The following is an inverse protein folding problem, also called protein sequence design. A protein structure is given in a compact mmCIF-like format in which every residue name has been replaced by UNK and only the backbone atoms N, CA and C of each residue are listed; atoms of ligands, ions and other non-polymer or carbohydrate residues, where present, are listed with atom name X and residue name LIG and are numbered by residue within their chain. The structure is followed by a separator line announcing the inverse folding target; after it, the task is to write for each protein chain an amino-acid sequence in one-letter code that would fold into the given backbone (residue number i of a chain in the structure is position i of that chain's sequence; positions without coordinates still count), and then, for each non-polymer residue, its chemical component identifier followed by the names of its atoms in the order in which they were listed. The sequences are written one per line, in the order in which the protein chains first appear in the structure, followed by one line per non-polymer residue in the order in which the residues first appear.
data_IF_881798332089
#
_entry.id   IF_881798332089
#
_cell.length_a   1.000
_cell.length_b   1.000
_cell.length_c   1.000
_cell.angle_alpha   90.00
_cell.angle_beta   90.00
_cell.angle_gamma   90.00
#
_symmetry.space_group_name_H-M   'P 1'
#
loop_
_entity.id
_entity.type
_entity.pdbx_description
1 polymer ?
#
# COMPACT_ATOMS: atom_id res chain seq x y z
N UNK A 1 -13.20 -4.69 16.18
CA UNK A 1 -14.31 -3.83 15.74
C UNK A 1 -15.70 -3.65 16.51
N UNK A 2 -15.79 -4.55 17.56
CA UNK A 2 -16.78 -5.11 18.02
C UNK A 2 -18.26 -5.34 17.32
N UNK A 3 -17.77 -5.63 15.90
CA UNK A 3 -18.80 -5.74 15.00
C UNK A 3 -19.43 -7.29 14.24
N UNK A 4 -19.79 -7.41 13.95
CA UNK A 4 -20.34 -8.93 13.09
C UNK A 4 -19.45 -9.03 11.97
N UNK A 5 -18.89 -10.29 11.74
CA UNK A 5 -18.39 -11.28 10.20
C UNK A 5 -18.58 -10.06 9.11
N UNK A 6 -20.02 -10.38 8.96
CA UNK A 6 -20.54 -9.37 7.84
C UNK A 6 -20.94 -8.40 7.52
N UNK A 7 -20.09 -7.18 8.65
CA UNK A 7 -20.29 -5.90 8.94
C UNK A 7 -18.92 -5.28 8.47
N UNK A 8 -18.13 -6.36 7.93
CA UNK A 8 -16.80 -6.41 7.84
C UNK A 8 -16.36 -6.50 6.14
N UNK A 9 -15.28 -5.61 5.67
CA UNK A 9 -14.99 -5.79 4.29
C UNK A 9 -13.44 -6.02 4.38
N UNK A 10 -13.67 -7.28 3.38
CA UNK A 10 -12.02 -7.25 2.89
C UNK A 10 -11.57 -6.91 1.76
N UNK A 11 -10.58 -6.56 1.47
CA UNK A 11 -9.87 -5.87 0.55
C UNK A 11 -8.98 -6.82 -0.43
N UNK A 12 -8.69 -7.17 -1.36
CA UNK A 12 -8.02 -8.19 -1.86
C UNK A 12 -7.82 -8.24 -3.34
N UNK A 13 -6.55 -8.58 -3.91
CA UNK A 13 -6.62 -8.05 -4.76
C UNK A 13 -7.18 -9.36 -6.49
N UNK A 14 -7.61 -8.66 -7.33
CA UNK A 14 -8.02 -9.36 -8.18
C UNK A 14 -7.43 -10.50 -9.20
N UNK A 15 -7.39 -11.72 -8.34
CA UNK A 15 -5.64 -12.42 -8.84
C UNK A 15 -6.35 -14.30 -9.08
N UNK A 16 -6.09 -14.94 -9.64
CA UNK A 16 -6.74 -16.04 -10.20
C UNK A 16 -5.78 -17.19 -8.80
N UNK A 17 -4.91 -16.84 -7.86
CA UNK A 17 -4.38 -16.98 -6.84
C UNK A 17 -4.84 -16.68 -5.73
N UNK A 18 -5.39 -15.54 -5.66
CA UNK A 18 -6.79 -15.68 -4.45
C UNK A 18 -8.31 -16.11 -4.71
N UNK A 19 -8.46 -17.05 -5.01
CA UNK A 19 -9.66 -18.05 -5.53
C UNK A 19 -9.92 -18.51 -4.10
N UNK A 20 -8.99 -19.31 -3.58
CA UNK A 20 -9.52 -19.84 -2.29
C UNK A 20 -9.51 -18.75 -1.38
N UNK A 21 -8.56 -17.89 -1.31
CA UNK A 21 -9.03 -16.84 -0.06
C UNK A 21 -10.30 -16.44 -0.01
N UNK A 22 -10.86 -15.79 -1.59
CA UNK A 22 -12.06 -15.47 -1.64
C UNK A 22 -12.97 -15.72 -1.18
N UNK A 23 -13.40 -17.72 -1.82
CA UNK A 23 -13.77 -18.54 -1.45
C UNK A 23 -14.64 -18.13 0.51
N UNK A 24 -13.11 -18.48 1.47
CA UNK A 24 -13.01 -18.86 2.90
C UNK A 24 -13.52 -17.57 2.94
N UNK A 25 -13.28 -16.43 2.52
CA UNK A 25 -13.67 -14.92 3.25
C UNK A 25 -15.59 -15.06 3.06
N UNK A 26 -16.06 -15.22 1.59
CA UNK A 26 -17.56 -15.28 1.63
C UNK A 26 -17.67 -16.62 2.76
N UNK A 27 -17.24 -17.44 2.78
CA UNK A 27 -17.97 -18.68 3.55
C UNK A 27 -18.22 -18.13 5.26
N UNK A 28 -16.89 -17.43 5.72
CA UNK A 28 -16.66 -16.79 6.81
C UNK A 28 -18.26 -15.46 7.17
N UNK A 29 -18.82 -14.95 5.71
CA UNK A 29 -19.81 -14.19 5.61
C UNK A 29 -19.47 -13.02 5.74
N UNK A 30 -18.10 -12.51 5.59
CA UNK A 30 -17.37 -10.94 5.45
C UNK A 30 -17.78 -10.61 4.13
N UNK A 31 -17.91 -8.89 3.54
CA UNK A 31 -17.78 -8.65 2.62
C UNK A 31 -16.54 -8.71 1.57
N UNK A 32 -16.67 -8.49 0.23
CA UNK A 32 -15.14 -8.34 -0.60
C UNK A 32 -15.17 -7.19 -1.21
N UNK A 33 -14.30 -6.60 -1.25
CA UNK A 33 -13.67 -5.62 -1.72
C UNK A 33 -12.16 -6.04 -3.44
N UNK A 34 -12.98 -6.37 -4.12
CA UNK A 34 -12.12 -6.67 -5.29
C UNK A 34 -11.28 -5.21 -5.65
N UNK A 35 -9.94 -5.80 -5.81
CA UNK A 35 -9.14 -4.38 -6.46
C UNK A 35 -8.34 -5.05 -7.77
N UNK A 36 -7.96 -4.42 -8.81
CA UNK A 36 -7.63 -4.59 -10.35
C UNK A 36 -6.06 -4.54 -9.83
N UNK A 37 -5.84 -3.49 -9.25
CA UNK A 37 -4.09 -3.00 -8.41
C UNK A 37 -4.01 -1.91 -7.56
N UNK A 38 -3.30 -1.27 -7.08
CA UNK A 38 -2.96 -0.68 -5.94
C UNK A 38 -3.01 -1.07 -4.56
N UNK A 39 -2.22 -2.24 -3.87
CA UNK A 39 -2.23 -3.22 -2.92
C UNK A 39 -1.66 -1.94 -2.01
N UNK A 40 -1.05 -1.36 -2.10
CA UNK A 40 -0.65 -0.12 -0.80
C UNK A 40 -1.54 0.86 -0.60
N UNK A 41 -2.19 1.46 -1.39
CA UNK A 41 -3.96 1.79 -0.97
C UNK A 41 -4.26 0.88 -0.42
N UNK A 42 -5.06 0.01 -0.77
CA UNK A 42 -5.71 -0.91 -0.15
C UNK A 42 -5.16 -1.59 1.13
N UNK A 43 -4.12 -1.68 1.43
CA UNK A 43 -3.46 -1.83 2.83
C UNK A 43 -3.54 -0.29 3.60
N UNK A 44 -3.46 0.67 3.02
CA UNK A 44 -3.64 2.05 3.67
C UNK A 44 -5.17 2.49 4.08
N UNK A 45 -6.24 1.69 3.43
CA UNK A 45 -7.21 1.94 3.55
C UNK A 45 -7.52 1.60 5.06
N UNK A 46 -7.27 0.36 5.32
CA UNK A 46 -7.87 -0.39 6.61
C UNK A 46 -7.42 0.36 7.90
N UNK A 47 -6.15 1.34 8.09
CA UNK A 47 -6.51 2.62 8.87
C UNK A 47 -7.00 3.45 8.85
N UNK A 48 -8.06 3.93 7.73
CA UNK A 48 -9.06 4.71 7.64
C UNK A 48 -10.58 4.70 8.27
N UNK A 49 -11.16 4.95 9.05
CA UNK A 49 -12.59 4.75 8.90
C UNK A 49 -13.53 4.98 8.03
N UNK A 50 -13.08 6.09 7.16
CA UNK A 50 -14.53 6.26 6.09
C UNK A 50 -14.04 5.24 4.70
N UNK A 51 -12.78 4.55 4.83
CA UNK A 51 -12.63 3.87 3.53
C UNK A 51 -13.71 2.64 2.99
N UNK A 52 -14.43 2.47 3.92
CA UNK A 52 -15.30 0.99 4.00
C UNK A 52 -14.09 -0.10 4.01
N UNK A 53 -13.06 0.03 3.87
CA UNK A 53 -11.65 -1.21 3.92
C UNK A 53 -11.52 -1.61 5.38
N UNK A 54 -11.83 -3.16 6.01
CA UNK A 54 -11.51 -2.99 7.21
C UNK A 54 -10.40 -4.15 7.17
N UNK A 55 -10.25 -4.70 6.55
CA UNK A 55 -8.69 -5.92 6.61
C UNK A 55 -8.25 -5.84 4.77
N UNK A 56 -6.80 -6.05 4.54
CA UNK A 56 -6.29 -6.15 3.35
C UNK A 56 -6.37 -7.63 3.75
N UNK A 57 -6.10 -8.69 2.95
CA UNK A 57 -5.51 -10.05 2.64
C UNK A 57 -5.48 -10.30 1.42
N UNK A 58 -3.92 -11.28 1.20
CA UNK A 58 -3.66 -11.87 0.06
C UNK A 58 -2.25 -11.68 -0.06
N UNK A 59 -1.80 -12.15 -1.21
CA UNK A 59 -0.19 -12.16 -1.97
C UNK A 59 -0.28 -10.55 -2.95
N UNK A 60 1.04 -9.84 -2.76
CA UNK A 60 1.21 -8.55 -3.81
C UNK A 60 2.90 -9.09 -3.86
N UNK A 61 3.50 -8.23 -4.54
CA UNK A 61 4.61 -7.79 -4.35
C UNK A 61 5.25 -7.44 -2.95
N UNK A 62 6.95 -7.72 -2.51
CA UNK A 62 7.12 -7.77 -1.47
C UNK A 62 7.49 -6.60 -1.38
N UNK A 63 7.95 -5.30 -2.13
CA UNK A 63 8.18 -3.96 -2.12
C UNK A 63 7.11 -3.48 -1.55
N UNK A 64 6.43 -3.31 -2.44
CA UNK A 64 4.52 -2.74 -2.14
C UNK A 64 4.15 -3.20 -0.67
N UNK A 65 4.65 -4.30 -0.42
CA UNK A 65 3.91 -4.80 1.48
C UNK A 65 5.25 -3.60 2.48
N UNK A 66 6.40 -3.76 1.55
CA UNK A 66 7.74 -2.36 2.71
C UNK A 66 6.92 -1.05 2.55
N UNK A 67 6.82 -0.48 1.41
CA UNK A 67 6.00 0.52 1.23
C UNK A 67 4.82 0.94 1.79
N UNK A 68 3.32 -0.25 1.52
CA UNK A 68 2.65 -0.41 3.03
C UNK A 68 2.36 -0.03 4.32
N UNK A 69 3.87 -1.22 4.90
CA UNK A 69 4.09 -0.80 6.18
C UNK A 69 4.62 0.63 6.42
N UNK A 70 5.50 0.89 5.77
CA UNK A 70 6.29 2.56 5.84
C UNK A 70 5.24 3.39 6.02
N UNK A 71 3.63 3.35 5.51
CA UNK A 71 2.38 4.19 5.25
C UNK A 71 2.00 3.96 6.67
N UNK A 72 1.46 2.58 6.73
CA UNK A 72 0.74 2.09 8.22
C UNK A 72 2.10 2.77 9.75
N UNK A 73 3.11 2.45 9.61
CA UNK A 73 4.32 3.16 10.46
C UNK A 73 3.50 4.83 10.74
N UNK A 74 3.21 5.46 9.84
CA UNK A 74 2.80 6.77 9.81
C UNK A 74 1.44 7.08 10.14
N UNK A 75 0.20 6.24 9.96
CA UNK A 75 -1.11 6.17 9.92
C UNK A 75 -1.75 5.46 11.48
N UNK A 76 -1.21 4.50 11.69
CA UNK A 76 -1.33 3.41 12.47
C UNK A 76 -1.56 1.99 11.85
N UNK A 77 -2.34 1.52 12.69
CA UNK A 77 -2.41 0.08 11.98
C UNK A 77 -1.77 -1.17 12.21
N UNK A 78 -1.32 -2.21 11.64
CA UNK A 78 -1.64 -3.60 11.81
C UNK A 78 -0.85 -4.21 10.40
N UNK A 79 0.00 -5.19 10.63
CA UNK A 79 0.52 -5.76 9.36
C UNK A 79 1.59 -7.22 9.49
N UNK A 80 1.36 -8.02 9.02
CA UNK A 80 2.05 -9.18 8.98
C UNK A 80 2.12 -9.89 7.78
N UNK A 81 3.66 -9.49 7.18
CA UNK A 81 3.54 -10.26 6.08
C UNK A 81 4.30 -11.53 5.75
N UNK A 82 5.18 -12.62 4.57
CA UNK A 82 5.58 -13.54 4.16
C UNK A 82 6.23 -13.67 2.99
N UNK A 83 7.48 -14.16 2.59
CA UNK A 83 7.69 -13.67 1.65
C UNK A 83 7.51 -15.03 1.06
N UNK A 84 6.72 -15.10 -0.08
CA UNK A 84 6.42 -16.29 -1.34
C UNK A 84 7.13 -16.79 -2.35
N UNK A 85 7.99 -17.57 -1.91
CA UNK A 85 8.88 -18.02 -2.79
C UNK A 85 8.20 -19.01 -3.93
N UNK A 86 8.63 -18.79 -5.34
CA UNK A 86 8.09 -19.66 -6.42
C UNK A 86 9.02 -20.85 -6.66
N UNK A 87 10.49 -20.66 -6.99
CA UNK A 87 11.41 -21.24 -7.06
C UNK A 87 12.61 -21.44 -6.58
N UNK A 88 13.39 -22.92 -6.69
CA UNK A 88 14.70 -22.17 -5.84
C UNK A 88 16.14 -21.40 -6.00
N UNK A 89 15.75 -20.94 -7.04
CA UNK A 89 16.57 -19.69 -7.81
C UNK A 89 16.03 -18.50 -6.87
N UNK A 90 14.49 -18.01 -6.22
CA UNK A 90 14.11 -16.80 -5.45
C UNK A 90 14.66 -17.20 -3.97
N UNK A 91 14.65 -18.92 -3.79
CA UNK A 91 15.20 -19.11 -2.51
C UNK A 91 16.99 -18.61 -2.48
N UNK A 92 17.53 -19.38 -3.26
CA UNK A 92 18.80 -18.95 -3.24
C UNK A 92 19.33 -17.30 -3.27
N UNK A 93 18.59 -16.95 -4.39
CA UNK A 93 18.66 -14.93 -3.83
C UNK A 93 18.37 -14.96 -2.40
N UNK A 94 17.23 -15.16 -1.76
CA UNK A 94 17.22 -14.68 -0.49
C UNK A 94 18.22 -14.83 0.49
N UNK A 95 18.56 -16.13 0.30
CA UNK A 95 19.65 -16.48 1.10
C UNK A 95 20.99 -16.11 1.15
N UNK A 96 21.22 -15.59 -0.23
CA UNK A 96 22.29 -14.61 -0.66
C UNK A 96 22.19 -13.36 -0.07
N UNK A 97 21.10 -12.82 0.58
CA UNK A 97 20.62 -11.54 1.13
C UNK A 97 20.67 -11.88 2.69
N UNK A 98 21.13 -12.86 3.27
CA UNK A 98 20.75 -13.21 4.39
C UNK A 98 19.68 -13.65 5.10
N UNK A 99 18.26 -13.99 4.14
CA UNK A 99 17.14 -14.68 4.84
C UNK A 99 17.35 -16.01 4.81
N UNK A 100 17.48 -16.57 6.17
CA UNK A 100 17.89 -18.00 6.65
C UNK A 100 16.64 -18.48 6.47
N UNK A 101 15.71 -18.02 7.42
CA UNK A 101 14.14 -18.58 7.22
C UNK A 101 13.38 -18.64 6.52
N UNK A 102 13.21 -19.03 5.34
CA UNK A 102 11.89 -18.36 4.62
C UNK A 102 11.10 -18.64 4.56
N UNK A 103 10.10 -19.33 5.79
CA UNK A 103 8.83 -19.34 6.27
C UNK A 103 8.37 -18.29 7.47
N UNK A 104 9.57 -17.01 7.58
CA UNK A 104 9.26 -16.59 8.70
C UNK A 104 8.36 -15.13 8.58
N UNK A 105 7.61 -14.81 9.63
CA UNK A 105 7.21 -14.02 9.69
C UNK A 105 7.29 -12.65 10.04
N UNK A 106 6.86 -11.77 9.00
CA UNK A 106 7.22 -9.92 9.92
C UNK A 106 6.40 -9.54 10.18
N UNK A 107 6.67 -8.64 11.17
CA UNK A 107 6.23 -7.68 11.43
C UNK A 107 6.25 -6.28 11.06
N UNK A 108 5.18 -5.50 11.16
CA UNK A 108 5.23 -3.95 10.39
C UNK A 108 6.45 -3.34 10.67
N UNK A 109 7.30 -3.35 11.81
CA UNK A 109 8.13 -2.29 12.66
C UNK A 109 8.99 -3.01 12.05
N UNK A 110 9.53 -4.23 11.84
CA UNK A 110 10.90 -5.17 11.16
C UNK A 110 10.75 -4.54 9.83
N UNK A 111 9.79 -4.90 8.78
CA UNK A 111 9.86 -3.95 7.54
C UNK A 111 10.03 -2.67 7.33
N UNK A 112 9.55 -2.07 8.34
CA UNK A 112 10.04 -0.62 8.27
C UNK A 112 10.39 -0.31 9.62
N UNK A 113 11.42 -0.03 9.85
CA UNK A 113 11.97 0.12 11.17
C UNK A 113 12.56 1.91 11.06
N UNK A 114 12.48 2.04 12.68
CA UNK A 114 13.07 3.58 12.86
C UNK A 114 12.25 4.69 12.71
N UNK A 115 12.94 5.83 12.98
CA UNK A 115 11.80 7.26 12.00
C UNK A 115 11.92 6.87 10.94
N UNK A 116 10.25 6.77 10.04
CA UNK A 116 9.81 6.44 9.02
C UNK A 116 9.15 7.71 8.32
N UNK A 117 9.66 8.09 7.16
CA UNK A 117 8.85 8.51 6.26
C UNK A 117 8.41 8.27 4.84
N UNK A 118 7.08 8.32 4.73
CA UNK A 118 6.34 8.37 3.20
C UNK A 118 6.02 9.13 2.57
N UNK A 119 6.19 8.86 1.33
CA UNK A 119 5.53 10.06 0.19
C UNK A 119 5.40 9.53 -0.72
N UNK A 120 4.53 10.26 -1.39
CA UNK A 120 3.67 9.40 -2.72
C UNK A 120 3.44 10.30 -3.39
N UNK A 121 3.15 10.70 -4.40
CA UNK A 121 2.32 11.56 -5.79
C UNK A 121 1.66 10.61 -6.71
N UNK A 122 0.34 11.23 -7.16
CA UNK A 122 -0.36 10.79 -8.00
C UNK A 122 -0.22 11.29 -9.33
N UNK A 123 0.30 9.92 -10.27
CA UNK A 123 -0.07 9.58 -11.48
C UNK A 123 -0.74 9.82 -12.83
N UNK A 124 -1.06 8.84 -12.28
CA UNK A 124 -3.19 8.97 -12.52
C UNK A 124 -4.51 9.39 -11.73
N UNK A 125 -5.24 9.32 -11.33
CA UNK A 125 -6.44 9.30 -10.73
C UNK A 125 -6.42 8.43 -10.16
N UNK A 126 -6.16 7.80 -8.27
CA UNK A 126 -6.50 7.37 -7.92
C UNK A 126 -7.32 7.69 -6.74
N UNK A 127 -7.61 6.26 -5.71
CA UNK A 127 -8.18 6.41 -4.39
C UNK A 127 -7.19 7.27 -3.55
N UNK A 128 -6.29 7.58 -3.57
CA UNK A 128 -5.51 8.03 -2.66
C UNK A 128 -5.03 9.75 -2.89
N UNK A 129 -4.59 9.49 -4.14
CA UNK A 129 -4.23 11.18 -4.44
C UNK A 129 -4.86 11.36 -6.46
N UNK A 130 -5.07 12.59 -6.46
CA UNK A 130 -5.49 13.02 -7.50
C UNK A 130 -3.83 12.56 -8.62
N UNK A 131 -4.25 12.45 -9.84
CA UNK A 131 -3.12 12.22 -11.13
C UNK A 131 -2.51 13.52 -11.29
N UNK A 132 -1.77 13.49 -12.36
CA UNK A 132 -1.18 14.91 -12.62
C UNK A 132 -2.10 15.36 -13.86
N UNK A 133 -2.90 16.72 -13.28
CA UNK A 133 -3.45 17.26 -14.53
C UNK A 133 -2.74 18.34 -15.03
N UNK A 134 -2.06 18.59 -16.35
CA UNK A 134 -1.35 19.41 -17.17
C UNK A 134 -2.37 20.57 -17.23
N UNK A 135 -1.79 21.83 -17.07
CA UNK A 135 -2.81 22.69 -17.37
C UNK A 135 -1.84 23.93 -18.36
N UNK A 136 -2.50 24.71 -18.83
CA UNK A 136 -1.56 25.94 -19.57
C UNK A 136 -0.35 26.45 -19.21
N UNK A 137 0.03 25.92 -19.65
CA UNK A 137 2.34 26.57 -19.25
C UNK A 137 2.23 25.81 -18.30
N UNK A 138 2.30 24.85 -17.91
CA UNK A 138 2.25 23.71 -16.31
C UNK A 138 1.56 22.59 -16.07
N UNK A 139 1.41 22.84 -14.77
CA UNK A 139 0.79 21.01 -14.05
C UNK A 139 0.60 21.08 -12.69
N UNK A 140 -0.57 20.44 -12.31
CA UNK A 140 -1.25 20.56 -11.06
C UNK A 140 -0.61 19.00 -10.54
N UNK A 141 0.01 18.95 -9.05
CA UNK A 141 0.22 17.32 -8.67
C UNK A 141 -0.07 17.41 -7.34
N UNK A 142 -0.74 16.06 -6.92
CA UNK A 142 -1.01 15.91 -5.15
C UNK A 142 -0.26 14.84 -4.48
N UNK A 143 0.19 15.49 -4.36
CA UNK A 143 0.90 14.16 -2.86
C UNK A 143 1.04 13.99 -1.79
N UNK A 144 1.18 13.43 -1.13
CA UNK A 144 1.17 12.74 0.37
C UNK A 144 2.59 12.83 1.16
N UNK A 145 2.64 13.12 2.12
CA UNK A 145 4.27 13.41 2.80
C UNK A 145 3.78 12.95 3.93
N UNK A 146 3.81 11.82 5.48
CA UNK A 146 4.08 11.24 6.17
C UNK A 146 5.04 11.10 7.21
N UNK A 147 4.93 11.48 8.53
CA UNK A 147 6.37 10.87 9.38
C UNK A 147 5.79 10.19 10.71
N UNK A 148 6.11 9.04 11.16
CA UNK A 148 6.20 8.24 11.80
C UNK A 148 6.06 8.91 13.14
N UNK A 149 7.70 9.20 13.83
CA UNK A 149 8.01 10.08 14.82
C UNK A 149 6.81 11.12 15.39
N UNK A 150 6.44 11.97 14.79
CA UNK A 150 4.96 12.72 14.69
C UNK A 150 3.62 12.83 14.65
N UNK A 151 3.45 11.67 13.96
CA UNK A 151 2.06 11.42 13.15
C UNK A 151 2.19 12.25 12.15
N UNK A 152 2.57 13.08 11.80
CA UNK A 152 1.67 14.31 10.69
C UNK A 152 1.73 13.29 9.32
N UNK A 153 0.43 14.23 9.07
CA UNK A 153 0.25 13.64 7.31
C UNK A 153 0.01 15.25 6.82
N UNK A 154 0.80 15.17 5.53
CA UNK A 154 0.55 16.21 4.95
C UNK A 154 -0.12 16.02 3.39
N UNK A 155 -1.13 16.69 3.23
CA UNK A 155 -1.44 16.57 1.48
C UNK A 155 -1.24 17.61 1.14
N UNK A 156 -0.12 17.74 -0.04
CA UNK A 156 0.34 18.81 -0.71
C UNK A 156 -0.03 18.63 -2.11
N UNK A 157 -0.48 19.68 -2.33
CA UNK A 157 -1.31 20.68 -3.78
C UNK A 157 0.00 21.12 -4.61
N UNK A 158 0.20 21.02 -5.40
CA UNK A 158 1.46 21.88 -5.71
C UNK A 158 1.03 21.99 -7.23
N UNK A 159 1.30 23.80 -7.50
CA UNK A 159 1.22 23.85 -9.05
C UNK A 159 2.32 24.71 -9.57
N UNK A 160 3.22 23.73 -11.01
CA UNK A 160 4.42 23.76 -11.31
C UNK A 160 3.92 24.73 -12.49
N UNK A 161 4.49 26.19 -12.53
CA UNK A 161 4.54 26.62 -13.92
C UNK A 161 5.76 26.30 -14.14
N UNK A 162 6.14 26.27 -16.12
CA UNK A 162 7.01 25.56 -16.99
C UNK A 162 7.65 26.76 -17.33
N UNK A 163 7.06 27.96 -17.62
CA UNK A 163 7.74 28.66 -18.30
C UNK A 163 8.32 29.00 -17.65
N UNK A 164 9.17 29.12 -15.97
CA UNK A 164 10.13 29.40 -15.24
C UNK A 164 11.20 28.00 -15.50
N UNK A 165 11.21 26.96 -15.97
CA UNK A 165 11.94 25.95 -16.12
C UNK A 165 12.59 25.70 -17.16
N UNK A 166 14.09 26.00 -17.37
CA UNK A 166 14.79 26.22 -18.17
C UNK A 166 15.07 24.35 -18.83
N UNK A 167 14.72 23.65 -17.88
CA UNK A 167 14.89 21.94 -18.26
C UNK A 167 14.29 20.92 -18.67
N UNK A 168 12.94 22.01 -18.90
CA UNK A 168 11.43 20.83 -19.52
C UNK A 168 11.61 21.17 -20.65
N UNK A 169 11.41 19.99 -21.08
CA UNK A 169 11.47 19.73 -23.00
C UNK A 169 10.01 19.50 -23.01
N UNK A 170 9.05 20.15 -23.65
CA UNK A 170 7.63 19.86 -23.67
C UNK A 170 7.86 19.55 -24.96
#
# INVERSE_FOLDING_TARGET
KRCKVSDLMVCILDRPRHADLIKAVREAGAGINLIGDGDVYGVMATSQANSGIDVYMGSGGAPEGVLACAALRCIGGQFQGRLLFRNDEEKARAERIGIVDLNRKYDMKELAAGDVIFAATGVTDGNLLRGVEMTEGGARTQSLVMRSSTGTVRKIETVHDFARKDWIKL
#
